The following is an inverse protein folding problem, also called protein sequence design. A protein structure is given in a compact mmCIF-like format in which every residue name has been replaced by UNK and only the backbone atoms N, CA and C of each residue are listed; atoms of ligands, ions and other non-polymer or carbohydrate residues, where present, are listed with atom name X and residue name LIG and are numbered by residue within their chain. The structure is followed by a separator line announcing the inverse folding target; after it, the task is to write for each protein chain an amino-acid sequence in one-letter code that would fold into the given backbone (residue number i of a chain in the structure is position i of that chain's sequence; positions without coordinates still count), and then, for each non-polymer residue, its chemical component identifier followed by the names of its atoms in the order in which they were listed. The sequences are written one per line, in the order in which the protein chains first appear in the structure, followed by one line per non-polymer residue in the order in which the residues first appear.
data_IF_448947765792
#
_entry.id   IF_448947765792
#
_cell.length_a   1.000
_cell.length_b   1.000
_cell.length_c   1.000
_cell.angle_alpha   90.00
_cell.angle_beta   90.00
_cell.angle_gamma   90.00
#
_symmetry.space_group_name_H-M   'P 1'
#
loop_
_entity.id
_entity.type
_entity.pdbx_description
1 polymer ?
#
# COMPACT_ATOMS: atom_id res chain seq x y z
N UNK A 1 1.74 21.27 9.28
CA UNK A 1 0.67 20.50 10.09
C UNK A 1 -0.22 21.28 11.41
N UNK A 2 -1.41 22.16 11.03
CA UNK A 2 -1.66 22.09 12.40
C UNK A 2 -2.85 21.09 13.33
N UNK A 3 -2.30 21.19 14.54
CA UNK A 3 -2.81 19.93 15.61
C UNK A 3 -3.59 20.39 16.71
N UNK A 4 -4.74 19.82 17.18
CA UNK A 4 -5.01 19.99 18.34
C UNK A 4 -5.09 19.04 19.36
N UNK A 5 -4.09 19.42 20.50
CA UNK A 5 -2.98 19.07 21.28
C UNK A 5 -4.47 18.24 22.64
N UNK A 6 -3.84 17.14 22.86
CA UNK A 6 -4.55 16.59 24.72
C UNK A 6 -5.38 17.99 24.80
N UNK A 7 -4.70 19.05 25.16
CA UNK A 7 -5.75 20.35 25.83
C UNK A 7 -6.61 21.36 25.03
N UNK A 8 -6.70 20.77 24.31
CA UNK A 8 -7.33 21.28 23.10
C UNK A 8 -6.56 23.01 22.49
N UNK A 9 -5.52 22.32 22.54
CA UNK A 9 -4.39 23.46 22.04
C UNK A 9 -4.29 23.78 20.73
N UNK A 10 -4.30 24.62 20.16
CA UNK A 10 -4.01 24.62 18.12
C UNK A 10 -2.74 24.90 18.34
N UNK A 11 -1.59 23.73 17.35
CA UNK A 11 -0.31 24.19 17.47
C UNK A 11 -0.37 24.04 15.78
N UNK A 12 1.21 24.59 15.75
CA UNK A 12 1.62 24.53 14.36
C UNK A 12 2.95 23.27 14.47
N UNK A 13 2.79 22.14 13.70
CA UNK A 13 3.87 21.16 14.05
C UNK A 13 4.89 21.45 12.32
N UNK A 14 6.12 21.22 12.30
CA UNK A 14 6.65 21.41 11.45
C UNK A 14 8.19 21.21 11.09
N UNK A 15 9.02 20.76 10.39
CA UNK A 15 10.41 20.46 10.22
C UNK A 15 11.29 21.51 11.31
N UNK A 16 10.84 22.39 11.35
CA UNK A 16 11.04 23.94 12.46
C UNK A 16 11.10 23.94 13.80
N UNK A 17 9.51 23.33 14.39
CA UNK A 17 8.76 23.56 15.50
C UNK A 17 7.84 22.47 15.56
N UNK A 18 8.30 21.53 16.73
CA UNK A 18 7.85 20.33 17.47
C UNK A 18 8.04 19.22 16.53
N UNK A 19 9.75 19.24 16.17
CA UNK A 19 10.22 18.33 15.06
C UNK A 19 10.47 16.72 15.92
N UNK A 20 10.35 16.80 16.79
CA UNK A 20 9.48 14.99 17.18
C UNK A 20 8.24 14.89 17.28
N UNK A 21 7.71 15.41 17.05
CA UNK A 21 5.91 15.48 16.63
C UNK A 21 5.80 15.42 15.39
N UNK A 22 6.58 16.12 14.36
CA UNK A 22 6.32 16.31 13.36
C UNK A 22 6.96 14.93 12.44
N UNK A 23 7.88 14.20 13.24
CA UNK A 23 8.61 12.94 13.01
C UNK A 23 7.35 11.93 13.02
N UNK A 24 6.49 12.11 13.95
CA UNK A 24 5.76 10.94 14.86
C UNK A 24 4.42 11.05 13.67
N UNK A 25 3.95 12.32 13.34
CA UNK A 25 2.80 12.49 12.41
C UNK A 25 3.42 12.14 10.85
N UNK A 26 4.50 11.94 10.64
CA UNK A 26 4.53 11.44 8.90
C UNK A 26 4.48 9.50 9.35
N UNK A 27 3.64 9.23 9.85
CA UNK A 27 3.53 7.53 9.34
C UNK A 27 2.95 7.31 10.79
N UNK A 28 3.12 7.88 11.48
CA UNK A 28 2.29 7.51 13.07
C UNK A 28 0.89 8.30 13.51
N UNK A 29 0.71 9.21 12.59
CA UNK A 29 -0.49 10.52 12.64
C UNK A 29 -1.83 9.96 13.35
N UNK A 30 -1.92 8.69 13.03
CA UNK A 30 -3.57 7.89 13.02
C UNK A 30 -4.40 8.48 14.30
N UNK A 31 -4.41 9.63 14.85
CA UNK A 31 -4.97 10.19 16.27
C UNK A 31 -3.85 9.13 17.48
N UNK A 32 -2.73 9.40 17.61
CA UNK A 32 -1.79 8.82 18.45
C UNK A 32 -0.88 10.30 19.16
N UNK A 33 -1.34 11.60 18.82
CA UNK A 33 -0.80 12.58 19.20
C UNK A 33 -1.74 14.34 18.99
N UNK A 34 -2.46 13.73 18.79
CA UNK A 34 -3.59 15.04 18.36
C UNK A 34 -4.70 15.17 17.71
N UNK A 35 -5.50 15.73 17.11
CA UNK A 35 -6.16 15.81 16.13
C UNK A 35 -5.96 16.84 14.98
N UNK A 36 -5.53 16.18 13.61
CA UNK A 36 -4.47 16.81 12.54
C UNK A 36 -5.86 18.10 12.30
N UNK A 37 -5.75 19.45 11.87
CA UNK A 37 -6.69 20.02 11.33
C UNK A 37 -6.51 20.43 9.70
N UNK A 38 -5.05 20.16 9.55
CA UNK A 38 -4.61 20.92 8.64
C UNK A 38 -3.52 20.38 8.40
N UNK A 39 -3.03 19.99 6.69
CA UNK A 39 -1.52 20.23 6.04
C UNK A 39 -1.24 20.59 5.05
N UNK A 40 -0.17 21.27 5.28
CA UNK A 40 0.50 22.16 4.05
C UNK A 40 1.52 21.06 2.95
N UNK A 41 0.93 20.66 2.45
CA UNK A 41 2.05 20.07 1.06
C UNK A 41 3.07 20.72 0.28
N UNK A 42 3.84 20.50 -0.20
CA UNK A 42 4.85 20.76 -1.41
C UNK A 42 3.92 20.72 -2.79
N UNK A 43 3.72 21.22 -3.64
CA UNK A 43 3.10 20.64 -5.21
C UNK A 43 4.09 20.51 -6.23
N UNK A 44 4.09 19.76 -7.05
CA UNK A 44 5.13 19.69 -8.15
C UNK A 44 4.06 19.87 -9.22
N UNK A 45 4.74 20.42 -10.40
CA UNK A 45 4.59 20.68 -11.55
C UNK A 45 3.81 19.52 -12.44
N UNK A 46 2.74 18.74 -12.73
CA UNK A 46 2.45 17.90 -13.62
C UNK A 46 2.82 18.19 -15.22
N UNK A 47 3.62 16.62 -15.45
CA UNK A 47 3.82 16.52 -16.53
C UNK A 47 2.72 16.76 -17.64
N UNK A 48 3.11 17.39 -18.87
CA UNK A 48 2.16 18.26 -19.90
C UNK A 48 1.41 16.68 -20.08
N UNK A 49 2.24 15.24 -20.35
CA UNK A 49 1.43 14.26 -20.82
C UNK A 49 1.90 12.81 -19.85
N UNK A 50 1.05 12.22 -19.54
CA UNK A 50 1.20 10.84 -18.42
C UNK A 50 0.72 9.60 -19.66
N UNK A 51 1.26 8.55 -19.29
CA UNK A 51 0.80 7.72 -20.25
C UNK A 51 0.11 6.21 -18.73
N UNK A 52 -1.25 6.31 -19.01
CA UNK A 52 -0.85 5.09 -18.18
C UNK A 52 -1.17 3.67 -18.98
N UNK A 53 -1.05 2.85 -18.48
CA UNK A 53 -0.31 1.23 -18.43
C UNK A 53 -1.32 -0.12 -17.87
N UNK A 54 -1.69 -0.82 -19.07
CA UNK A 54 -2.09 -2.00 -18.72
C UNK A 54 -1.59 -2.80 -19.77
N UNK A 55 -1.37 -3.96 -19.02
CA UNK A 55 -0.97 -5.57 -19.71
C UNK A 55 -1.45 -6.27 -18.72
N UNK A 56 -2.10 -7.36 -19.62
CA UNK A 56 -3.30 -8.03 -19.14
C UNK A 56 -2.40 -9.69 -19.48
N UNK A 57 -2.22 -10.44 -18.42
CA UNK A 57 -1.66 -11.85 -18.56
C UNK A 57 -3.01 -13.37 -18.38
N UNK A 58 -2.75 -14.36 -18.65
CA UNK A 58 -3.30 -15.10 -18.57
C UNK A 58 -2.83 -15.59 -17.07
N UNK A 59 -3.63 -15.90 -16.32
CA UNK A 59 -2.85 -16.97 -14.85
C UNK A 59 -2.38 -17.93 -14.74
N UNK A 60 -2.02 -18.56 -16.23
CA UNK A 60 -1.44 -19.58 -16.55
C UNK A 60 0.33 -19.42 -16.62
N UNK A 61 0.31 -18.00 -16.30
CA UNK A 61 1.51 -17.83 -16.90
C UNK A 61 1.95 -16.81 -15.50
N UNK A 62 1.20 -16.59 -14.70
CA UNK A 62 1.72 -15.95 -13.52
C UNK A 62 2.99 -16.21 -12.83
N UNK A 63 3.94 -17.72 -12.79
CA UNK A 63 5.41 -17.66 -12.67
C UNK A 63 5.85 -16.88 -13.23
N UNK A 64 6.11 -16.33 -14.64
CA UNK A 64 6.90 -15.62 -15.31
C UNK A 64 6.42 -14.61 -15.47
N UNK A 65 5.83 -13.92 -14.69
CA UNK A 65 5.01 -12.62 -14.69
C UNK A 65 5.62 -11.73 -13.56
N UNK A 66 5.54 -12.86 -12.25
CA UNK A 66 6.60 -12.70 -10.95
C UNK A 66 8.30 -13.16 -11.15
N UNK A 67 8.42 -13.88 -12.00
CA UNK A 67 10.28 -13.80 -12.42
C UNK A 67 10.40 -12.56 -12.83
N UNK A 68 9.73 -12.05 -13.62
CA UNK A 68 10.13 -10.40 -14.44
C UNK A 68 9.61 -9.20 -13.62
N UNK A 69 8.62 -9.72 -12.47
CA UNK A 69 8.55 -8.67 -11.43
C UNK A 69 9.18 -8.88 -10.23
N UNK A 70 9.95 -9.92 -9.94
CA UNK A 70 10.97 -9.88 -8.93
C UNK A 70 12.44 -9.31 -9.57
N UNK A 71 12.30 -9.32 -10.64
CA UNK A 71 13.26 -8.55 -11.52
C UNK A 71 13.67 -7.22 -11.25
N UNK A 72 12.51 -6.41 -11.44
CA UNK A 72 12.57 -5.02 -11.65
C UNK A 72 13.66 -4.37 -11.13
N UNK A 73 13.10 -4.36 -9.68
CA UNK A 73 13.70 -4.10 -8.39
C UNK A 73 13.65 -2.32 -8.59
N UNK A 74 14.77 -1.91 -8.19
CA UNK A 74 15.01 -0.20 -8.84
C UNK A 74 15.33 -0.01 -9.93
N UNK A 75 15.68 -1.19 -10.82
CA UNK A 75 16.27 -0.63 -12.53
C UNK A 75 15.06 0.07 -13.15
N UNK A 76 13.50 0.31 -12.75
CA UNK A 76 12.82 1.64 -13.03
C UNK A 76 12.89 2.95 -12.58
N UNK A 77 12.98 3.65 -13.92
CA UNK A 77 13.06 5.18 -13.32
C UNK A 77 12.17 5.83 -12.37
N UNK A 78 12.12 6.65 -11.68
CA UNK A 78 11.38 7.19 -10.62
C UNK A 78 10.10 7.61 -11.20
N UNK A 79 9.98 8.19 -12.38
CA UNK A 79 8.75 8.14 -13.26
C UNK A 79 7.94 7.21 -13.64
N UNK A 80 8.10 6.30 -13.35
CA UNK A 80 6.96 5.07 -13.75
C UNK A 80 6.41 4.80 -11.92
N UNK A 81 4.90 4.51 -12.09
CA UNK A 81 4.38 3.44 -10.80
C UNK A 81 3.72 2.78 -11.04
N UNK A 82 3.68 1.36 -10.76
CA UNK A 82 2.40 0.23 -10.93
C UNK A 82 2.60 -0.58 -9.87
N UNK A 83 1.28 -1.60 -10.00
CA UNK A 83 0.84 -2.49 -9.42
C UNK A 83 0.89 -3.71 -10.25
N UNK A 84 1.39 -5.06 -9.76
CA UNK A 84 0.32 -6.60 -10.18
C UNK A 84 -0.87 -6.35 -9.24
N UNK A 85 -2.49 -6.84 -9.78
CA UNK A 85 -3.70 -6.89 -9.43
C UNK A 85 -3.84 -8.30 -10.03
N UNK A 86 -4.25 -9.17 -8.86
CA UNK A 86 -4.58 -9.98 -8.98
C UNK A 86 -6.30 -10.64 -8.59
N UNK A 87 -6.85 -10.85 -9.26
CA UNK A 87 -8.91 -10.48 -9.19
C UNK A 87 -9.15 -11.77 -9.59
N UNK A 88 -9.97 -12.51 -9.42
CA UNK A 88 -10.89 -13.30 -10.33
C UNK A 88 -10.47 -13.69 -11.61
N UNK A 89 -9.41 -14.67 -11.25
CA UNK A 89 -8.74 -15.21 -12.57
C UNK A 89 -7.98 -14.70 -13.77
N UNK A 90 -8.03 -13.37 -13.34
CA UNK A 90 -7.15 -11.58 -14.34
C UNK A 90 -5.61 -11.53 -13.12
N UNK A 91 -4.81 -11.69 -14.28
CA UNK A 91 -3.74 -11.09 -13.67
C UNK A 91 -3.74 -9.60 -14.66
N UNK A 92 -3.59 -8.43 -13.61
CA UNK A 92 -3.37 -7.28 -14.79
C UNK A 92 -1.79 -6.30 -14.28
N UNK A 93 -0.86 -5.69 -14.62
CA UNK A 93 -0.53 -4.66 -14.39
C UNK A 93 -0.86 -3.54 -14.66
N UNK A 94 -0.87 -2.32 -13.93
CA UNK A 94 -1.62 -1.01 -13.64
C UNK A 94 -0.69 -0.26 -13.63
N UNK A 95 -0.33 0.58 -13.85
CA UNK A 95 1.05 1.88 -14.03
C UNK A 95 0.94 3.07 -15.08
N UNK A 96 1.37 4.04 -14.15
CA UNK A 96 1.68 5.03 -14.94
C UNK A 96 2.52 5.53 -14.94
N UNK A 97 3.38 5.89 -16.09
CA UNK A 97 4.32 7.21 -16.47
C UNK A 97 4.52 8.53 -17.05
N UNK A 98 5.52 8.98 -15.99
CA UNK A 98 5.33 10.43 -16.17
C UNK A 98 5.85 10.76 -17.65
N UNK A 99 5.36 10.45 -18.45
CA UNK A 99 5.91 11.32 -19.89
C UNK A 99 4.78 10.37 -21.32
N UNK A 100 5.40 10.14 -22.27
CA UNK A 100 4.72 9.82 -23.98
C UNK A 100 4.57 8.04 -23.81
N UNK A 101 3.64 8.03 -24.25
CA UNK A 101 3.52 6.43 -24.68
C UNK A 101 4.72 5.63 -25.32
N UNK A 102 5.86 6.50 -26.23
CA UNK A 102 6.79 6.12 -26.80
C UNK A 102 7.92 5.51 -25.59
N UNK A 103 8.11 6.58 -25.30
CA UNK A 103 8.92 6.43 -23.98
C UNK A 103 8.64 5.13 -22.60
N UNK A 104 7.23 5.53 -22.27
CA UNK A 104 7.04 4.34 -21.52
C UNK A 104 6.94 2.90 -22.10
N UNK A 105 6.65 2.70 -23.46
CA UNK A 105 6.89 1.20 -23.55
C UNK A 105 8.39 0.81 -24.28
N UNK A 106 8.96 1.83 -24.31
CA UNK A 106 10.54 1.68 -24.33
C UNK A 106 11.00 1.17 -23.35
N UNK A 107 10.65 1.65 -21.82
CA UNK A 107 11.19 1.96 -20.45
C UNK A 107 10.61 0.16 -20.33
N UNK A 108 9.47 -0.20 -20.43
CA UNK A 108 8.74 -1.35 -20.49
C UNK A 108 9.01 -2.29 -20.99
N UNK A 109 9.80 -2.70 -22.35
CA UNK A 109 10.30 -3.20 -23.17
C UNK A 109 10.70 -4.63 -23.19
N UNK A 110 11.73 -4.48 -22.42
CA UNK A 110 12.28 -5.66 -21.68
C UNK A 110 11.52 -6.38 -20.51
N UNK A 111 10.69 -5.57 -19.74
CA UNK A 111 9.62 -6.16 -19.01
C UNK A 111 8.51 -7.34 -19.47
N UNK A 112 7.77 -5.95 -20.68
CA UNK A 112 6.95 -7.09 -21.51
C UNK A 112 7.15 -8.32 -22.45
N UNK A 113 8.57 -8.14 -22.80
CA UNK A 113 9.63 -9.66 -23.26
C UNK A 113 9.64 -10.60 -22.03
N UNK A 114 9.91 -10.03 -20.96
CA UNK A 114 9.82 -11.13 -20.02
C UNK A 114 8.85 -11.68 -19.44
N UNK A 115 7.90 -10.98 -19.31
CA UNK A 115 6.49 -11.22 -18.40
C UNK A 115 5.61 -11.82 -19.35
N UNK A 116 5.31 -11.42 -20.46
CA UNK A 116 4.68 -12.29 -21.77
C UNK A 116 2.92 -11.63 -21.85
N UNK A 117 3.31 -10.21 -21.67
CA UNK A 117 1.57 -10.38 -21.57
C UNK A 117 0.55 -10.35 -22.81
N UNK A 118 -0.64 -11.09 -22.68
CA UNK A 118 -1.86 -11.28 -23.40
C UNK A 118 -2.42 -9.44 -24.25
N UNK A 119 -2.34 -9.05 -23.78
CA UNK A 119 -2.55 -7.62 -23.85
C UNK A 119 -1.79 -6.86 -23.99
N UNK A 120 -1.59 -5.99 -24.23
CA UNK A 120 -0.29 -4.47 -24.19
C UNK A 120 -1.50 -3.02 -24.19
N UNK A 121 -1.47 -2.29 -23.30
CA UNK A 121 -2.35 -0.84 -23.75
C UNK A 121 -1.75 -0.17 -23.20
N UNK A 122 -0.99 1.23 -23.64
CA UNK A 122 -0.96 2.45 -23.37
C UNK A 122 -1.77 3.41 -23.51
N UNK A 123 -1.94 4.30 -23.13
CA UNK A 123 -2.71 5.36 -23.33
C UNK A 123 -2.30 6.32 -22.67
N UNK A 124 -1.83 7.28 -23.74
CA UNK A 124 -1.27 8.96 -23.54
C UNK A 124 -2.17 9.96 -23.16
N UNK A 125 -2.55 10.14 -21.72
CA UNK A 125 -3.67 11.41 -21.78
C UNK A 125 -3.04 12.69 -20.15
N UNK A 126 -3.99 13.11 -19.71
CA UNK A 126 -3.06 13.75 -18.86
C UNK A 126 -3.68 13.34 -17.27
N UNK A 127 -2.31 13.77 -16.59
CA UNK A 127 -2.39 13.47 -15.21
C UNK A 127 -3.93 13.40 -14.11
N UNK A 128 -5.10 14.34 -14.40
CA UNK A 128 -6.69 14.40 -14.17
C UNK A 128 -7.05 12.92 -14.58
N UNK A 129 -6.57 12.84 -15.75
CA UNK A 129 -7.69 11.83 -17.07
C UNK A 129 -7.13 10.32 -16.10
N UNK A 130 -5.48 9.89 -15.71
CA UNK A 130 -4.94 9.06 -15.52
C UNK A 130 -5.84 8.89 -13.89
N UNK A 131 -5.78 9.90 -13.08
CA UNK A 131 -6.63 9.81 -11.88
C UNK A 131 -7.81 8.76 -11.27
N UNK A 132 -8.38 10.13 -12.60
CA UNK A 132 -10.22 8.99 -12.95
C UNK A 132 -10.22 7.80 -13.13
N UNK A 133 -9.03 7.21 -13.94
CA UNK A 133 -8.78 6.08 -14.37
C UNK A 133 -8.43 4.97 -13.14
N UNK A 134 -7.46 4.96 -12.55
CA UNK A 134 -6.73 4.68 -11.65
C UNK A 134 -7.68 4.23 -9.89
N UNK A 135 -8.63 5.76 -10.13
CA UNK A 135 -9.35 5.63 -9.11
C UNK A 135 -10.57 4.66 -9.50
N UNK A 136 -10.72 4.26 -10.77
CA UNK A 136 -11.82 3.10 -10.64
C UNK A 136 -13.08 4.22 -10.99
N UNK A 137 -12.98 5.48 -11.24
CA UNK A 137 -14.21 6.27 -11.28
C UNK A 137 -14.77 6.81 -12.40
N UNK A 138 -15.96 7.78 -12.44
CA UNK A 138 -16.11 8.94 -13.39
C UNK A 138 -15.83 9.82 -13.23
N UNK A 139 -15.66 11.06 -14.09
CA UNK A 139 -14.87 12.31 -13.36
C UNK A 139 -15.50 13.19 -12.84
N UNK A 140 -16.83 13.04 -12.68
CA UNK A 140 -17.97 13.69 -11.94
C UNK A 140 -17.32 12.91 -10.12
N UNK A 141 -17.28 11.33 -10.37
CA UNK A 141 -17.41 10.79 -9.04
C UNK A 141 -15.92 11.53 -8.43
N UNK A 142 -14.91 11.80 -9.11
CA UNK A 142 -13.29 11.89 -8.98
C UNK A 142 -13.48 13.27 -8.26
N UNK A 143 -14.32 14.50 -8.70
CA UNK A 143 -14.33 15.85 -8.60
C UNK A 143 -15.20 16.12 -7.42
N UNK A 144 -16.63 15.38 -7.26
CA UNK A 144 -17.58 15.66 -6.34
C UNK A 144 -17.36 13.91 -5.67
N UNK A 145 -16.68 13.41 -4.98
CA UNK A 145 -16.23 12.15 -4.29
C UNK A 145 -17.84 11.87 -3.07
N UNK A 146 -18.55 10.60 -3.13
CA UNK A 146 -19.41 10.47 -2.37
C UNK A 146 -18.80 9.12 -1.02
N UNK A 147 -19.96 9.31 -0.37
CA UNK A 147 -19.14 8.07 0.94
C UNK A 147 -20.13 6.89 0.44
N UNK A 148 -19.14 5.68 0.34
CA UNK A 148 -19.72 4.50 -0.51
C UNK A 148 -18.38 3.31 0.35
N UNK A 149 -19.14 3.42 1.63
CA UNK A 149 -18.03 2.27 2.50
C UNK A 149 -18.59 0.88 1.87
N UNK A 150 -17.48 0.01 2.23
CA UNK A 150 -17.58 -1.64 1.62
C UNK A 150 -17.25 -2.33 3.05
N UNK A 151 -17.94 -3.13 3.55
CA UNK A 151 -17.08 -4.30 4.27
C UNK A 151 -16.03 -5.26 3.91
N UNK A 152 -15.08 -4.98 4.40
CA UNK A 152 -13.98 -6.08 3.84
C UNK A 152 -12.93 -6.96 5.08
N UNK A 153 -12.29 -7.92 4.98
CA UNK A 153 -10.97 -7.73 5.24
C UNK A 153 -9.72 -7.92 4.83
N UNK A 154 -8.74 -7.86 5.46
CA UNK A 154 -7.55 -7.20 4.90
C UNK A 154 -6.38 -7.41 5.79
N UNK A 155 -5.40 -8.15 4.96
CA UNK A 155 -4.05 -8.45 5.15
C UNK A 155 -3.20 -7.14 4.81
N UNK A 156 -1.69 -6.99 5.05
CA UNK A 156 -1.03 -6.37 4.68
C UNK A 156 0.13 -6.95 4.56
N UNK A 157 1.21 -7.12 3.43
CA UNK A 157 2.26 -7.83 3.77
C UNK A 157 3.78 -7.35 3.44
N UNK A 158 4.94 -6.61 3.58
CA UNK A 158 5.76 -6.82 2.83
C UNK A 158 7.08 -7.75 1.88
N UNK A 159 7.63 -7.55 1.26
CA UNK A 159 8.33 -8.40 0.49
C UNK A 159 9.40 -7.63 0.15
N UNK A 160 10.94 -8.55 0.78
CA UNK A 160 12.12 -8.08 0.33
C UNK A 160 12.86 -8.57 -0.99
N UNK A 161 13.88 -7.99 -1.58
CA UNK A 161 14.44 -8.55 -2.84
C UNK A 161 15.40 -10.15 -2.03
N UNK A 162 15.53 -10.81 -2.73
CA UNK A 162 15.00 -10.82 -4.29
C UNK A 162 13.26 -11.44 -4.43
N UNK A 163 12.56 -11.43 -3.86
CA UNK A 163 11.05 -11.25 -3.88
C UNK A 163 10.30 -12.69 -3.43
N UNK A 164 8.75 -12.70 -3.83
CA UNK A 164 8.43 -13.58 -3.27
C UNK A 164 8.79 -14.72 -4.59
N UNK A 165 8.90 -16.02 -3.56
CA UNK A 165 9.37 -17.48 -4.37
C UNK A 165 8.57 -17.95 -4.57
N UNK A 166 8.57 -18.84 -5.81
CA UNK A 166 7.96 -19.28 -6.55
C UNK A 166 6.77 -20.23 -5.59
N UNK A 167 6.92 -21.11 -4.55
CA UNK A 167 6.38 -21.53 -3.81
C UNK A 167 5.26 -20.91 -3.20
N UNK A 168 5.55 -19.59 -3.12
CA UNK A 168 4.87 -18.15 -2.17
C UNK A 168 3.76 -17.89 -3.55
N UNK A 169 4.33 -17.72 -4.44
CA UNK A 169 3.48 -17.25 -5.69
C UNK A 169 2.41 -18.78 -5.89
N UNK A 170 2.87 -19.84 -5.93
CA UNK A 170 1.86 -20.49 -6.02
C UNK A 170 0.63 -20.85 -4.80
N UNK A 171 1.61 -20.40 -3.36
CA UNK A 171 0.64 -20.74 -2.24
C UNK A 171 -0.30 -19.48 -2.22
N UNK A 172 -0.34 -18.31 -3.02
CA UNK A 172 -1.44 -17.35 -2.77
C UNK A 172 -2.37 -17.82 -4.01
N UNK A 173 -1.85 -17.95 -5.20
CA UNK A 173 -2.49 -18.36 -6.51
C UNK A 173 -3.55 -19.59 -6.13
N UNK A 174 -3.11 -20.51 -5.33
CA UNK A 174 -3.52 -22.13 -4.93
C UNK A 174 -5.01 -21.51 -3.88
N UNK A 175 -4.81 -21.26 -2.84
CA UNK A 175 -5.34 -20.00 -2.24
C UNK A 175 -6.91 -19.72 -2.96
N UNK A 176 -6.58 -18.01 -3.47
CA UNK A 176 -7.53 -17.26 -4.36
C UNK A 176 -8.17 -18.17 -5.11
N UNK A 177 -7.77 -19.49 -5.86
CA UNK A 177 -8.49 -20.02 -6.57
C UNK A 177 -10.00 -21.13 -6.34
N UNK A 178 -8.91 -21.51 -4.95
CA UNK A 178 -10.01 -22.39 -3.51
C UNK A 178 -11.00 -21.85 -2.99
N UNK A 179 -10.92 -20.29 -2.51
CA UNK A 179 -12.45 -19.56 -2.23
C UNK A 179 -13.46 -19.75 -3.09
N UNK A 180 -14.55 -19.81 -2.24
CA UNK A 180 -16.01 -19.70 -2.92
C UNK A 180 -16.17 -18.75 -3.62
N UNK A 181 -16.99 -17.91 -4.43
CA UNK A 181 -17.29 -16.99 -5.78
C UNK A 181 -17.89 -16.14 -4.92
N UNK A 182 -18.39 -16.45 -3.65
CA UNK A 182 -18.94 -15.06 -2.35
C UNK A 182 -18.26 -14.63 -1.67
N UNK A 183 -16.49 -15.14 -1.75
CA UNK A 183 -15.49 -14.59 -0.93
C UNK A 183 -14.61 -13.81 -2.21
N UNK A 184 -15.29 -12.62 -2.62
CA UNK A 184 -14.50 -12.43 -3.53
C UNK A 184 -13.06 -11.27 -3.66
N UNK A 185 -11.96 -11.90 -3.59
CA UNK A 185 -11.06 -11.27 -3.16
C UNK A 185 -9.63 -11.11 -4.07
N UNK A 186 -8.92 -9.89 -3.65
CA UNK A 186 -8.08 -9.37 -4.88
C UNK A 186 -6.66 -9.37 -3.67
N UNK A 187 -5.21 -9.45 -5.17
CA UNK A 187 -4.18 -9.41 -4.08
C UNK A 187 -3.23 -7.81 -5.00
N UNK A 188 -3.21 -7.07 -4.41
CA UNK A 188 -2.23 -6.42 -5.21
C UNK A 188 -1.09 -5.98 -4.66
N UNK A 189 -0.27 -5.95 -5.63
CA UNK A 189 1.54 -6.08 -5.15
C UNK A 189 1.74 -4.37 -5.72
N UNK A 190 2.40 -3.92 -4.55
CA UNK A 190 2.89 -2.16 -4.99
C UNK A 190 4.43 -2.65 -5.25
N UNK A 191 5.03 -2.02 -6.55
CA UNK A 191 6.19 -1.88 -6.06
C UNK A 191 6.94 -0.85 -5.76
N UNK A 192 7.26 -1.29 -4.49
CA UNK A 192 8.12 -0.22 -3.18
C UNK A 192 9.62 0.06 -3.73
N UNK A 193 10.36 -0.81 -4.31
CA UNK A 193 11.87 -0.68 -4.45
C UNK A 193 12.06 0.48 -5.48
N UNK A 194 13.00 1.07 -5.23
CA UNK A 194 13.99 2.62 -5.86
C UNK A 194 12.78 3.38 -6.25
N UNK A 195 13.43 4.71 -6.56
CA UNK A 195 13.36 6.33 -5.86
C UNK A 195 13.25 6.78 -5.03
N UNK A 196 12.48 7.87 -5.17
CA UNK A 196 12.21 8.43 -3.85
C UNK A 196 11.45 8.18 -2.48
N UNK A 197 10.97 7.00 -2.64
CA UNK A 197 10.29 6.50 -1.18
C UNK A 197 11.47 5.58 -0.35
N UNK A 198 12.40 5.07 -1.34
CA UNK A 198 13.42 4.40 -0.50
C UNK A 198 14.73 5.31 0.05
N UNK A 199 14.89 6.47 -1.19
CA UNK A 199 16.32 7.53 -0.41
C UNK A 199 15.44 8.19 0.37
N UNK A 200 14.47 7.81 1.40
CA UNK A 200 14.30 8.75 2.62
C UNK A 200 14.85 7.33 3.58
N UNK A 201 15.33 7.97 4.76
CA UNK A 201 15.96 6.82 5.36
C UNK A 201 14.83 6.74 6.52
N UNK A 202 14.89 5.02 6.72
CA UNK A 202 13.93 4.62 8.03
C UNK A 202 13.09 5.35 8.81
N UNK A 203 14.73 6.21 9.73
CA UNK A 203 13.92 6.81 10.68
C UNK A 203 14.01 8.20 10.50
N UNK A 204 13.64 8.86 9.27
CA UNK A 204 13.30 10.20 8.93
C UNK A 204 12.09 10.69 9.03
N UNK A 205 11.35 9.52 9.26
CA UNK A 205 9.53 9.62 9.45
C UNK A 205 9.21 8.44 10.23
N UNK A 206 8.16 8.65 10.78
CA UNK A 206 7.73 7.27 11.36
C UNK A 206 7.25 6.34 10.78
N UNK A 207 7.00 6.57 9.27
CA UNK A 207 7.03 5.19 8.71
C UNK A 207 8.30 4.91 8.28
N UNK A 208 8.61 3.55 8.32
CA UNK A 208 10.42 2.63 8.84
C UNK A 208 9.91 1.49 7.42
N UNK A 209 9.00 1.64 6.68
CA UNK A 209 9.60 0.37 5.80
C UNK A 209 9.57 0.94 4.55
N UNK A 210 10.75 1.73 4.44
CA UNK A 210 12.09 2.19 3.28
C UNK A 210 12.80 1.03 2.33
N UNK A 211 12.82 -0.38 2.87
CA UNK A 211 13.57 -0.96 2.21
C UNK A 211 12.99 -2.73 1.58
N UNK A 212 11.87 -2.18 0.97
CA UNK A 212 10.80 -3.10 0.62
C UNK A 212 10.99 -3.24 -0.67
N UNK A 213 10.85 -4.02 -1.59
CA UNK A 213 10.52 -4.92 -3.02
C UNK A 213 9.27 -4.35 -3.55
N UNK A 214 8.10 -4.96 -2.95
CA UNK A 214 6.92 -4.99 -2.60
C UNK A 214 6.19 -4.83 -1.26
N UNK A 215 5.14 -3.80 -1.31
CA UNK A 215 3.83 -4.21 -0.15
C UNK A 215 2.87 -4.96 -1.09
N UNK A 216 2.31 -5.76 -0.27
CA UNK A 216 0.80 -6.77 -0.94
C UNK A 216 -0.03 -5.81 -0.60
N UNK A 217 -1.17 -5.86 -0.64
CA UNK A 217 -2.88 -5.67 0.32
C UNK A 217 -3.04 -7.22 -0.06
N UNK A 218 -3.87 -7.79 0.88
CA UNK A 218 -4.88 -9.29 0.31
C UNK A 218 -6.31 -8.65 1.00
N UNK A 219 -7.20 -8.68 0.15
CA UNK A 219 -8.53 -8.26 0.43
C UNK A 219 -9.72 -9.15 0.31
N UNK A 220 -10.60 -9.61 1.25
CA UNK A 220 -11.88 -10.13 0.64
C UNK A 220 -12.83 -8.89 1.19
N UNK A 221 -13.62 -8.93 -0.01
CA UNK A 221 -15.04 -8.16 0.30
C UNK A 221 -15.98 -9.13 1.52
N UNK A 222 -16.52 -8.21 1.78
CA UNK A 222 -17.35 -8.96 3.11
C UNK A 222 -19.03 -8.94 2.95
N UNK A 223 -19.36 -8.68 1.53
CA UNK A 223 -21.07 -8.59 1.04
C UNK A 223 -21.82 -9.77 1.13
N UNK A 224 -21.71 -11.05 1.67
CA UNK A 224 -22.84 -12.32 1.78
C UNK A 224 -23.59 -11.82 3.25
N UNK A 225 -24.24 -12.98 3.21
CA UNK A 225 -24.44 -13.02 4.67
C UNK A 225 -23.85 -13.04 5.88
N UNK A 226 -24.16 -13.22 7.54
CA UNK A 226 -23.55 -13.22 8.52
C UNK A 226 -22.23 -14.89 8.36
N UNK A 227 -22.88 -15.52 7.74
CA UNK A 227 -22.49 -16.97 7.74
C UNK A 227 -21.12 -16.89 6.91
N UNK A 228 -21.29 -16.63 5.69
CA UNK A 228 -20.60 -16.19 4.56
C UNK A 228 -19.27 -15.44 4.39
N UNK A 229 -20.28 -14.14 5.29
CA UNK A 229 -19.05 -13.40 5.58
C UNK A 229 -17.91 -13.90 6.80
N UNK A 230 -18.56 -14.43 7.85
CA UNK A 230 -17.64 -14.97 8.56
C UNK A 230 -16.58 -16.37 8.53
N UNK A 231 -17.03 -16.89 7.29
CA UNK A 231 -15.98 -17.89 6.73
C UNK A 231 -15.15 -17.11 5.61
N UNK A 232 -15.22 -16.02 4.88
CA UNK A 232 -14.42 -15.30 4.04
C UNK A 232 -13.33 -14.43 5.18
N UNK A 233 -14.18 -13.94 5.93
CA UNK A 233 -13.02 -13.40 6.62
C UNK A 233 -11.94 -14.51 7.31
N UNK A 234 -12.28 -15.78 8.37
CA UNK A 234 -11.55 -16.53 8.64
C UNK A 234 -11.08 -17.42 7.66
N UNK A 235 -11.35 -17.30 6.59
CA UNK A 235 -9.79 -17.96 5.53
C UNK A 235 -9.29 -16.84 4.90
N UNK A 236 -9.35 -15.85 4.73
CA UNK A 236 -8.27 -14.60 4.48
C UNK A 236 -7.65 -14.31 5.85
N UNK A 237 -7.94 -14.55 7.00
CA UNK A 237 -7.19 -14.19 8.30
C UNK A 237 -6.20 -15.32 8.35
N UNK A 238 -6.95 -17.02 8.38
CA UNK A 238 -5.61 -17.90 8.43
C UNK A 238 -4.56 -18.00 7.18
N UNK A 239 -5.22 -18.10 6.00
CA UNK A 239 -4.04 -17.96 5.46
C UNK A 239 -2.84 -17.05 5.43
N UNK A 240 -3.45 -15.72 5.38
CA UNK A 240 -2.68 -14.59 5.38
C UNK A 240 -1.36 -14.59 6.92
N UNK A 241 -1.90 -15.44 7.78
CA UNK A 241 -1.38 -15.11 8.79
C UNK A 241 -0.03 -16.52 8.30
N UNK A 242 -0.42 -17.73 7.72
CA UNK A 242 0.21 -18.93 7.79
C UNK A 242 1.17 -18.04 6.41
N UNK A 243 0.49 -17.23 5.21
CA UNK A 243 1.25 -16.98 4.36
C UNK A 243 2.37 -15.75 4.76
N UNK A 244 2.70 -14.80 5.54
CA UNK A 244 3.33 -13.92 6.28
C UNK A 244 4.46 -15.12 6.66
N UNK A 245 4.43 -15.72 7.66
CA UNK A 245 5.00 -16.43 8.38
C UNK A 245 6.55 -17.87 7.53
N UNK A 246 5.67 -17.83 6.30
CA UNK A 246 6.08 -18.63 5.44
C UNK A 246 7.14 -17.69 4.33
N UNK A 247 6.23 -16.47 3.93
CA UNK A 247 6.80 -16.01 2.54
C UNK A 247 7.17 -14.60 2.70
N UNK A 248 6.93 -13.96 3.62
CA UNK A 248 7.18 -12.72 3.08
C UNK A 248 7.38 -12.47 4.53
N UNK A 249 8.07 -10.85 4.71
CA UNK A 249 8.72 -10.04 5.57
C UNK A 249 7.40 -10.19 7.28
N UNK A 250 8.42 -9.76 8.22
CA UNK A 250 7.32 -9.74 9.69
C UNK A 250 6.71 -8.44 9.49
N UNK A 251 7.01 -7.26 8.91
CA UNK A 251 6.07 -5.98 8.47
C UNK A 251 4.86 -5.92 7.76
N UNK A 252 4.16 -4.99 8.42
CA UNK A 252 2.94 -4.95 8.12
C UNK A 252 2.89 -3.41 7.54
N UNK A 253 1.25 -2.89 6.68
CA UNK A 253 1.53 -1.61 6.69
C UNK A 253 0.21 -1.10 7.81
N UNK A 254 0.48 -0.05 8.14
CA UNK A 254 -0.44 0.81 9.31
C UNK A 254 -2.05 1.21 8.54
N UNK A 255 -1.65 1.68 7.26
CA UNK A 255 -2.82 2.16 6.50
C UNK A 255 -3.64 0.97 6.36
N UNK A 256 -3.12 -0.48 5.82
CA UNK A 256 -4.26 -1.42 6.01
C UNK A 256 -3.89 -2.31 7.10
N UNK A 257 -4.88 -1.43 8.16
CA UNK A 257 -4.54 -2.00 9.76
C UNK A 257 -5.52 -3.21 9.46
N UNK A 258 -4.93 -4.26 10.49
CA UNK A 258 -5.36 -5.44 10.83
C UNK A 258 -6.15 -5.37 12.15
N UNK A 259 -7.41 -5.82 12.44
CA UNK A 259 -8.07 -5.36 13.85
C UNK A 259 -7.32 -6.74 14.66
N UNK A 260 -6.87 -8.00 13.75
CA UNK A 260 -6.32 -9.44 14.49
C UNK A 260 -5.00 -9.51 15.08
N UNK A 261 -3.65 -8.16 14.18
CA UNK A 261 -2.79 -8.47 14.74
C UNK A 261 -2.07 -7.96 16.09
N UNK A 262 -1.87 -9.04 16.36
CA UNK A 262 -1.35 -8.94 17.89
C UNK A 262 -0.32 -8.22 18.49
N UNK A 263 0.47 -8.20 17.64
CA UNK A 263 1.80 -7.55 17.76
C UNK A 263 2.33 -6.42 16.76
N UNK A 264 1.12 -5.67 16.33
CA UNK A 264 1.47 -4.93 15.56
C UNK A 264 2.22 -3.63 16.09
N UNK A 265 2.57 -3.63 17.05
CA UNK A 265 3.39 -2.38 17.41
C UNK A 265 4.18 -2.42 16.81
N UNK A 266 5.32 -3.70 17.04
CA UNK A 266 6.53 -3.78 15.94
C UNK A 266 6.59 -3.99 14.44
N UNK A 267 5.42 -5.04 14.07
CA UNK A 267 5.14 -4.73 12.69
C UNK A 267 5.12 -2.95 12.22
N UNK A 268 4.19 -2.49 12.50
CA UNK A 268 3.73 -1.10 12.01
C UNK A 268 5.26 -0.17 12.16
N UNK A 269 5.55 0.26 13.04
CA UNK A 269 6.63 1.14 13.39
C UNK A 269 7.96 0.10 14.15
N UNK A 270 8.30 -0.38 14.03
CA UNK A 270 9.87 -1.18 14.16
C UNK A 270 10.36 -0.57 14.65
N UNK A 271 11.80 -0.25 14.05
CA UNK A 271 12.61 0.42 15.01
C UNK A 271 12.24 1.57 15.60
N UNK A 272 11.32 2.15 15.28
CA UNK A 272 10.96 3.32 15.15
C UNK A 272 9.72 3.44 16.73
N UNK A 273 9.01 2.33 17.21
CA UNK A 273 8.41 2.44 18.08
C UNK A 273 8.70 2.82 19.52
N UNK A 274 10.08 2.79 19.59
CA UNK A 274 10.50 3.46 21.51
C UNK A 274 10.96 5.26 20.60
N UNK A 275 10.94 5.66 19.73
CA UNK A 275 11.10 7.07 19.60
C UNK A 275 9.55 7.51 19.63
N UNK A 276 8.61 6.69 19.49
CA UNK A 276 7.00 7.08 18.75
C UNK A 276 6.39 7.18 20.78
N UNK A 277 6.98 5.68 21.86
CA UNK A 277 6.39 5.94 22.67
C UNK A 277 6.85 6.82 23.54
N UNK A 278 8.40 7.31 23.16
CA UNK A 278 8.85 8.68 23.74
C UNK A 278 8.12 9.81 23.86
N UNK A 279 7.95 10.31 22.72
CA UNK A 279 7.45 11.16 22.40
C UNK A 279 5.84 11.45 22.37
N UNK A 280 5.28 10.05 22.45
CA UNK A 280 3.27 9.84 23.06
C UNK A 280 3.88 10.39 24.84
N UNK A 281 4.77 9.97 25.68
CA UNK A 281 4.72 10.58 27.31
C UNK A 281 4.65 11.77 26.91
N UNK A 282 5.54 12.67 25.88
CA UNK A 282 5.94 14.06 26.41
C UNK A 282 4.28 14.76 25.47
N UNK A 283 3.56 14.63 24.43
CA UNK A 283 2.43 14.82 24.16
C UNK A 283 0.96 14.55 24.46
N UNK A 284 1.02 13.33 25.05
CA UNK A 284 -0.53 12.71 25.65
C UNK A 284 -0.20 11.36 26.59
N UNK A 285 0.46 12.62 27.89
CA UNK A 285 0.95 11.70 28.58
C UNK A 285 -0.26 10.88 29.67
N UNK A 286 -1.73 11.41 29.41
CA UNK A 286 -2.97 10.73 29.84
C UNK A 286 -3.18 9.98 29.05
N UNK A 287 -2.72 9.60 27.68
CA UNK A 287 -3.49 8.79 26.77
C UNK A 287 -4.80 8.91 26.48
N UNK A 288 -5.22 10.36 26.11
CA UNK A 288 -6.21 11.00 25.36
C UNK A 288 -6.85 10.10 24.76
N UNK A 289 -5.44 10.07 23.15
CA UNK A 289 -5.53 9.95 21.92
C UNK A 289 -5.53 8.10 22.04
N UNK A 290 -6.22 7.72 22.42
CA UNK A 290 -6.09 5.99 22.23
C UNK A 290 -7.64 5.48 21.76
N UNK A 291 -6.60 4.07 21.12
CA UNK A 291 -7.73 3.01 20.78
C UNK A 291 -7.04 1.46 20.66
N UNK A 292 -7.07 0.61 20.25
CA UNK A 292 -7.19 -1.21 20.42
C UNK A 292 -5.41 -1.05 19.72
N UNK A 293 -5.09 -0.36 18.72
CA UNK A 293 -4.23 -0.07 18.34
C UNK A 293 -3.01 1.42 18.69
N UNK A 294 -3.41 1.95 19.42
CA UNK A 294 -3.06 2.84 19.15
C UNK A 294 -1.48 3.22 19.99
N UNK A 295 -0.22 4.04 19.61
CA UNK A 295 1.21 3.83 20.31
C UNK A 295 0.92 4.08 21.89
N UNK A 296 1.52 2.83 22.83
CA UNK A 296 0.63 2.90 24.14
C UNK A 296 2.04 3.91 24.71
N UNK A 297 1.57 4.19 26.01
CA UNK A 297 2.93 4.60 26.63
C UNK A 297 3.94 3.43 27.85
N UNK A 298 3.85 2.34 27.64
CA UNK A 298 4.67 1.62 27.74
C UNK A 298 4.59 0.17 26.42
#
# INVERSE_FOLDING_TARGET
MDLVDPTGRLITVNKDQYTDLFFALRGAGANNFGIVTSFTFKIYPTPPSVTSISLNYALTNIQTVFDAYNQLGSSLPDDISFSIVIYNGSVEFQGVYLGTQTNANQILSQFITQSQPTSTQFTEESFFNSVVRWGFQQTNGTIYPYHSPSDFKAKSFYVKSPGLSATGVQSLITFMKGLPTTCPTYAIFKLYAGGAANNVPANATAFVHRDELYSILLLTTLNGDNATNQQCFNQLNSFGEAFQANYTDYSCYQNYIDRDLTDWQTRYYGSNLPALIAIKKIYDPNNVFNYPQSIPLE
#
